data_IF_277643599407
#
_entry.id   IF_277643599407
#
_cell.length_a   1.000
_cell.length_b   1.000
_cell.length_c   1.000
_cell.angle_alpha   90.00
_cell.angle_beta   90.00
_cell.angle_gamma   90.00
#
_symmetry.space_group_name_H-M   'P 1'
#
loop_
_entity.id
_entity.type
_entity.pdbx_description
1 polymer ?
#
# COMPACT_ATOMS: atom_id res chain seq x y z
N UNK A 1 -14.03 33.71 -18.18
CA UNK A 1 -12.60 33.37 -18.85
C UNK A 1 -12.77 31.77 -18.62
N UNK A 2 -13.21 31.69 -20.42
CA UNK A 2 -12.39 29.62 -20.72
C UNK A 2 -10.98 29.85 -20.51
N UNK A 3 -10.08 29.14 -19.76
CA UNK A 3 -8.96 28.37 -19.95
C UNK A 3 -8.76 27.05 -21.15
N UNK A 4 -7.84 27.65 -22.36
CA UNK A 4 -7.62 27.22 -23.29
C UNK A 4 -6.90 25.59 -22.60
N UNK A 5 -7.29 24.55 -23.55
CA UNK A 5 -6.85 23.47 -22.69
C UNK A 5 -5.49 23.16 -24.37
N UNK A 6 -4.09 22.82 -23.73
CA UNK A 6 -3.68 22.85 -24.66
C UNK A 6 -3.14 21.32 -24.47
N UNK A 7 -3.26 20.58 -25.64
CA UNK A 7 -3.22 19.09 -25.87
C UNK A 7 -1.76 18.52 -26.23
N UNK A 8 -1.03 17.91 -25.60
CA UNK A 8 0.28 17.52 -26.05
C UNK A 8 0.35 15.74 -26.50
N UNK A 9 0.90 15.74 -27.67
CA UNK A 9 0.80 14.44 -27.63
C UNK A 9 1.83 13.40 -27.33
N UNK A 10 1.41 12.29 -26.67
CA UNK A 10 2.75 11.44 -25.45
C UNK A 10 2.82 10.29 -26.79
N UNK A 11 3.80 9.91 -27.20
CA UNK A 11 4.50 9.11 -28.22
C UNK A 11 4.45 7.89 -27.85
N UNK A 12 3.51 6.44 -27.99
CA UNK A 12 3.46 5.07 -27.84
C UNK A 12 4.39 4.65 -27.50
N UNK A 13 4.67 3.40 -26.75
CA UNK A 13 5.98 2.91 -26.40
C UNK A 13 6.39 2.01 -27.59
N UNK A 14 5.20 1.55 -28.40
CA UNK A 14 5.61 0.76 -29.68
C UNK A 14 6.36 1.69 -30.77
N UNK A 15 6.45 2.65 -30.59
CA UNK A 15 6.44 3.86 -31.47
C UNK A 15 8.17 4.62 -31.09
N UNK A 16 8.68 4.04 -30.25
CA UNK A 16 9.69 4.02 -29.25
C UNK A 16 11.41 3.60 -30.72
N UNK A 17 12.14 4.73 -31.16
CA UNK A 17 13.48 4.15 -31.67
C UNK A 17 13.94 3.49 -30.83
N UNK A 18 15.18 2.64 -31.74
CA UNK A 18 15.94 1.59 -31.00
C UNK A 18 16.92 2.47 -30.38
N UNK A 19 17.10 3.89 -30.67
CA UNK A 19 17.99 4.71 -30.14
C UNK A 19 17.53 5.03 -28.87
N UNK A 20 16.00 5.84 -29.06
CA UNK A 20 15.90 6.11 -28.10
C UNK A 20 15.08 5.28 -26.74
N UNK A 21 14.86 3.94 -27.03
CA UNK A 21 15.24 2.81 -25.98
C UNK A 21 16.32 2.49 -25.36
N UNK A 22 17.77 2.78 -26.10
CA UNK A 22 18.91 2.60 -25.35
C UNK A 22 19.10 3.65 -24.47
N UNK A 23 18.80 4.94 -24.96
CA UNK A 23 18.67 6.29 -23.96
C UNK A 23 17.55 6.29 -22.68
N UNK A 24 16.83 5.35 -22.93
CA UNK A 24 16.22 4.64 -21.60
C UNK A 24 17.16 4.75 -20.46
N UNK A 25 16.44 5.17 -19.06
CA UNK A 25 17.39 5.24 -17.66
C UNK A 25 17.55 3.17 -17.32
N UNK A 26 16.90 2.99 -17.25
CA UNK A 26 17.12 1.48 -16.96
C UNK A 26 16.99 0.65 -18.42
N UNK A 27 17.73 -0.29 -18.91
CA UNK A 27 17.61 -1.27 -19.77
C UNK A 27 16.44 -2.50 -18.99
N UNK A 28 16.60 -3.41 -19.92
CA UNK A 28 15.33 -4.50 -19.71
C UNK A 28 16.22 -5.56 -18.61
N UNK A 29 17.54 -5.63 -18.44
CA UNK A 29 17.96 -6.75 -17.72
C UNK A 29 18.16 -6.07 -16.40
N UNK A 30 18.63 -4.44 -16.07
CA UNK A 30 18.34 -3.86 -14.85
C UNK A 30 17.20 -3.88 -14.68
N UNK A 31 16.42 -3.40 -15.25
CA UNK A 31 14.94 -3.67 -14.77
C UNK A 31 14.49 -4.77 -14.30
N UNK A 32 14.97 -6.08 -14.75
CA UNK A 32 14.02 -7.15 -14.22
C UNK A 32 15.20 -7.15 -12.88
N UNK A 33 16.46 -6.59 -12.96
CA UNK A 33 17.10 -7.32 -11.17
C UNK A 33 16.71 -6.28 -10.45
N UNK A 34 15.75 -4.87 -10.79
CA UNK A 34 14.97 -3.94 -9.59
C UNK A 34 14.02 -4.80 -9.38
N UNK A 35 13.39 -5.44 -10.28
CA UNK A 35 11.78 -5.67 -10.07
C UNK A 35 12.31 -7.22 -9.23
N UNK A 36 13.65 -7.89 -9.07
CA UNK A 36 13.89 -9.03 -8.62
C UNK A 36 14.19 -8.38 -6.76
N UNK A 37 14.76 -7.63 -7.30
CA UNK A 37 15.13 -6.62 -5.41
C UNK A 37 13.05 -6.62 -5.11
N UNK A 38 12.68 -6.10 -5.48
CA UNK A 38 11.46 -5.83 -5.01
C UNK A 38 10.68 -6.37 -4.50
N UNK A 39 10.75 -8.47 -5.06
CA UNK A 39 10.11 -9.43 -4.76
C UNK A 39 10.53 -9.80 -3.57
N UNK A 40 12.01 -9.83 -3.26
CA UNK A 40 12.72 -10.47 -2.36
C UNK A 40 12.71 -9.01 -0.94
N UNK A 41 12.42 -7.94 -0.99
CA UNK A 41 12.21 -7.17 0.21
C UNK A 41 10.13 -7.48 0.56
N UNK A 42 9.48 -7.89 -0.29
CA UNK A 42 8.28 -7.95 -0.18
C UNK A 42 8.03 -9.26 0.40
N UNK A 43 8.84 -10.63 -0.02
CA UNK A 43 8.73 -11.90 0.70
C UNK A 43 9.50 -11.56 2.60
N UNK A 44 10.80 -10.88 2.46
CA UNK A 44 10.40 -10.91 3.84
C UNK A 44 9.88 -9.89 4.28
N UNK A 45 8.95 -8.92 3.51
CA UNK A 45 8.07 -8.56 4.65
C UNK A 45 6.59 -9.50 5.55
N UNK A 46 6.07 -10.06 4.13
CA UNK A 46 5.22 -11.36 4.65
C UNK A 46 5.66 -12.66 5.48
N UNK A 47 7.06 -12.97 5.45
CA UNK A 47 7.44 -14.40 5.93
C UNK A 47 8.71 -14.12 6.57
N UNK A 48 9.75 -13.13 6.88
CA UNK A 48 10.34 -13.48 7.15
C UNK A 48 10.89 -12.29 7.81
N UNK A 49 10.68 -11.92 9.18
CA UNK A 49 10.66 -10.67 9.81
C UNK A 49 12.54 -9.81 9.47
N UNK A 50 12.27 -8.70 9.74
CA UNK A 50 13.13 -7.68 9.45
C UNK A 50 14.84 -8.43 10.17
N UNK A 51 15.56 -9.06 9.46
CA UNK A 51 16.94 -8.97 10.39
C UNK A 51 17.50 -7.54 10.71
N UNK A 52 17.58 -8.31 12.17
CA UNK A 52 18.41 -7.23 12.60
C UNK A 52 19.83 -6.40 12.20
N UNK A 53 19.38 -5.03 11.74
CA UNK A 53 20.75 -4.25 11.13
C UNK A 53 19.98 -4.26 9.80
N UNK A 54 19.32 -4.60 8.90
CA UNK A 54 19.09 -4.16 7.51
C UNK A 54 17.68 -3.28 7.15
N UNK A 55 17.95 -1.88 7.05
CA UNK A 55 16.66 -1.40 6.75
C UNK A 55 16.61 -1.30 5.11
N UNK A 56 15.30 -2.18 5.14
CA UNK A 56 14.97 -1.97 3.68
C UNK A 56 13.40 -1.11 3.42
N UNK A 57 13.61 -0.42 2.00
CA UNK A 57 12.59 0.50 1.59
C UNK A 57 11.04 -0.69 1.11
N UNK A 58 10.34 -0.27 1.79
CA UNK A 58 9.33 -0.98 2.26
C UNK A 58 8.22 -0.06 1.12
N UNK A 59 8.57 1.54 1.27
CA UNK A 59 7.59 2.09 0.41
C UNK A 59 7.57 2.25 -0.77
N UNK A 60 6.25 2.15 -1.33
CA UNK A 60 5.84 1.74 -2.55
C UNK A 60 5.53 0.30 -3.06
N UNK A 61 5.76 -0.81 -2.05
CA UNK A 61 5.69 -2.14 -1.93
C UNK A 61 4.21 -2.18 -1.69
N UNK A 62 3.89 -1.52 -0.52
CA UNK A 62 2.38 -2.07 0.41
C UNK A 62 1.43 -2.60 -0.57
N UNK A 63 0.93 -1.83 -1.65
CA UNK A 63 0.11 -2.50 -2.44
C UNK A 63 0.56 -3.52 -3.38
N UNK A 64 1.93 -4.09 -2.96
CA UNK A 64 2.33 -5.42 -3.86
C UNK A 64 2.20 -6.78 -2.75
N UNK A 65 2.12 -6.00 -1.04
CA UNK A 65 1.46 -7.18 -0.26
C UNK A 65 0.45 -7.89 -0.59
N UNK A 66 0.21 -9.43 -0.34
CA UNK A 66 -0.60 -10.10 -0.61
C UNK A 66 -2.39 -9.60 -0.03
N UNK A 67 -1.91 -9.15 1.53
CA UNK A 67 -3.13 -8.05 1.72
C UNK A 67 -3.76 -6.94 1.45
N UNK A 68 -2.32 -6.12 0.66
CA UNK A 68 -2.75 -5.19 -0.60
C UNK A 68 -3.10 -5.26 -1.62
N UNK A 69 -2.84 -6.42 -2.36
CA UNK A 69 -3.07 -6.34 -4.02
C UNK A 69 -4.21 -7.11 -3.55
N UNK A 70 -4.89 -8.04 -2.80
CA UNK A 70 -6.39 -8.31 -2.51
C UNK A 70 -7.36 -7.03 -2.40
N UNK A 71 -6.77 -6.15 -1.28
CA UNK A 71 -7.55 -4.68 -0.64
C UNK A 71 -7.87 -3.87 -2.54
N UNK A 72 -6.68 -3.50 -2.82
CA UNK A 72 -6.32 -2.82 -4.26
C UNK A 72 -7.41 -3.55 -5.26
N UNK A 73 -7.23 -4.89 -5.34
CA UNK A 73 -8.23 -5.44 -6.27
C UNK A 73 -10.15 -5.40 -5.84
N UNK A 74 -9.80 -5.71 -4.36
CA UNK A 74 -12.12 -5.70 -4.46
C UNK A 74 -12.11 -4.05 -4.35
N UNK A 75 -11.39 -3.02 -3.96
CA UNK A 75 -12.00 -1.93 -3.89
C UNK A 75 -12.18 -1.35 -5.24
N UNK A 76 -11.31 -1.97 -6.54
CA UNK A 76 -11.43 -1.62 -7.65
C UNK A 76 -12.66 -2.42 -8.25
N UNK A 77 -12.98 -3.34 -8.01
CA UNK A 77 -14.17 -3.84 -8.51
C UNK A 77 -15.20 -3.38 -7.68
N UNK A 78 -15.38 -3.44 -6.25
CA UNK A 78 -16.43 -2.58 -5.66
C UNK A 78 -16.82 -1.62 -6.82
N UNK A 79 -15.94 -0.98 -6.72
CA UNK A 79 -15.70 0.51 -6.96
C UNK A 79 -16.29 0.33 -8.86
N UNK A 80 -16.27 -0.31 -9.71
CA UNK A 80 -16.70 -0.45 -11.34
C UNK A 80 -18.40 -0.93 -10.32
N UNK A 81 -18.28 -2.31 -9.39
CA UNK A 81 -19.72 -2.53 -9.71
C UNK A 81 -21.01 -1.15 -8.79
N UNK A 82 -20.34 -0.71 -8.44
CA UNK A 82 -20.87 0.37 -7.52
C UNK A 82 -21.47 1.57 -9.04
N UNK A 83 -20.48 1.74 -9.80
CA UNK A 83 -21.23 2.70 -10.79
C UNK A 83 -22.13 2.16 -12.01
N UNK A 84 -21.40 0.85 -12.37
CA UNK A 84 -22.59 -0.48 -13.23
C UNK A 84 -24.03 -0.26 -12.38
N UNK A 85 -24.36 -0.60 -11.37
CA UNK A 85 -25.49 -0.59 -10.62
C UNK A 85 -26.16 0.64 -10.60
N UNK A 86 -25.50 2.00 -10.48
CA UNK A 86 -26.14 3.18 -10.35
C UNK A 86 -26.48 3.34 -11.66
N UNK A 87 -25.85 3.39 -12.99
CA UNK A 87 -25.91 3.34 -14.38
C UNK A 87 -27.32 2.79 -14.87
N UNK A 88 -27.04 1.31 -14.55
CA UNK A 88 -28.57 0.81 -14.25
C UNK A 88 -29.66 0.98 -13.98
N UNK A 89 -29.46 1.40 -12.70
CA UNK A 89 -30.61 2.33 -12.06
C UNK A 89 -31.05 3.16 -12.52
N UNK A 90 -29.97 4.35 -13.28
CA UNK A 90 -30.80 5.42 -14.06
C UNK A 90 -31.44 5.03 -15.30
N UNK A 91 -31.07 4.08 -16.10
CA UNK A 91 -31.26 4.01 -17.39
C UNK A 91 -32.96 3.04 -16.87
N UNK A 92 -33.04 2.44 -16.01
CA UNK A 92 -33.83 1.61 -16.14
C UNK A 92 -35.78 2.82 -15.36
N UNK A 93 -35.09 3.85 -14.58
CA UNK A 93 -35.91 4.94 -14.19
C UNK A 93 -35.92 5.46 -15.25
N UNK A 94 -35.59 5.30 -16.56
CA UNK A 94 -36.00 6.52 -17.49
C UNK A 94 -35.68 8.28 -17.54
N UNK A 95 -34.50 7.99 -16.54
CA UNK A 95 -34.00 9.62 -15.96
C UNK A 95 -33.20 10.13 -17.06
N UNK A 96 -33.20 11.06 -17.03
CA UNK A 96 -32.01 11.64 -17.21
C UNK A 96 -30.78 11.15 -16.60
N UNK A 97 -29.46 11.55 -17.62
CA UNK A 97 -28.56 10.97 -16.83
C UNK A 97 -27.42 11.83 -15.60
N UNK A 98 -27.85 11.59 -14.37
CA UNK A 98 -27.50 12.39 -13.58
C UNK A 98 -25.40 11.48 -12.95
N UNK A 99 -24.96 12.30 -13.48
CA UNK A 99 -23.93 11.84 -13.62
C UNK A 99 -22.54 12.61 -11.79
N UNK A 100 -23.52 13.07 -11.08
CA UNK A 100 -23.08 13.59 -9.85
C UNK A 100 -23.34 12.22 -9.00
N UNK A 101 -24.53 11.50 -9.31
CA UNK A 101 -25.14 10.47 -8.88
C UNK A 101 -24.03 9.15 -8.65
N UNK A 102 -23.46 8.89 -10.05
CA UNK A 102 -22.84 8.05 -10.46
C UNK A 102 -21.09 8.38 -9.56
N UNK A 103 -21.29 9.99 -9.86
CA UNK A 103 -19.88 10.20 -9.08
C UNK A 103 -19.98 9.76 -7.96
N UNK A 104 -20.86 10.34 -6.73
CA UNK A 104 -20.60 9.67 -5.32
C UNK A 104 -20.94 8.39 -5.21
N UNK A 105 -21.54 7.28 -5.98
CA UNK A 105 -21.74 6.24 -5.93
C UNK A 105 -19.84 5.50 -5.91
N UNK A 106 -19.41 6.09 -7.30
CA UNK A 106 -17.77 6.07 -6.84
C UNK A 106 -16.75 6.16 -5.89
N UNK A 107 -17.33 7.55 -4.98
CA UNK A 107 -16.54 8.16 -4.34
C UNK A 107 -17.11 7.50 -2.58
N UNK A 108 -18.09 6.94 -2.71
CA UNK A 108 -18.95 6.07 -1.31
C UNK A 108 -18.05 4.73 -1.54
N UNK A 109 -17.76 3.76 -2.43
CA UNK A 109 -16.67 2.99 -2.02
C UNK A 109 -15.16 3.44 -2.43
N UNK A 110 -14.96 4.03 -2.96
CA UNK A 110 -13.04 4.94 -3.16
C UNK A 110 -12.78 5.73 -1.86
N UNK A 111 -13.34 6.51 -0.79
CA UNK A 111 -13.03 7.34 0.15
C UNK A 111 -12.30 6.49 1.17
N UNK A 112 -12.01 5.33 1.44
CA UNK A 112 -10.66 4.68 2.18
C UNK A 112 -9.49 4.72 1.95
N UNK A 113 -10.14 4.14 0.95
CA UNK A 113 -8.24 4.33 -0.14
C UNK A 113 -7.92 5.96 -0.28
N UNK A 114 -8.82 6.91 -0.61
CA UNK A 114 -7.82 8.44 -0.57
C UNK A 114 -7.76 8.76 0.86
N UNK A 115 -8.31 8.55 1.88
CA UNK A 115 -7.99 8.45 3.53
C UNK A 115 -7.10 7.82 3.69
N UNK A 116 -6.99 6.60 3.75
CA UNK A 116 -5.45 5.50 3.50
C UNK A 116 -4.20 7.15 3.05
N UNK A 117 -4.26 6.85 1.76
CA UNK A 117 -3.51 7.97 0.57
C UNK A 117 -3.05 9.24 1.81
N UNK A 118 -4.10 9.56 2.51
CA UNK A 118 -3.76 10.88 3.04
C UNK A 118 -2.63 10.83 4.20
N UNK A 119 -3.80 9.78 5.16
CA UNK A 119 -2.06 9.06 6.20
C UNK A 119 -0.96 8.64 5.85
N UNK A 120 -0.64 7.87 4.79
CA UNK A 120 0.63 7.90 4.29
C UNK A 120 1.38 8.93 3.99
N UNK A 121 0.66 9.70 3.24
CA UNK A 121 1.36 10.86 2.75
C UNK A 121 2.21 11.43 3.69
N UNK A 122 1.03 12.32 5.05
CA UNK A 122 1.21 12.90 6.58
C UNK A 122 2.25 12.36 6.88
N UNK A 123 2.81 10.37 7.21
CA UNK A 123 3.72 10.15 7.80
C UNK A 123 5.06 10.16 7.08
N UNK A 124 4.58 10.53 5.33
CA UNK A 124 6.06 10.31 4.85
C UNK A 124 6.23 11.96 4.74
N UNK A 125 5.54 12.83 4.79
CA UNK A 125 6.04 14.02 5.47
C UNK A 125 6.43 14.40 6.71
N UNK A 126 6.18 13.84 7.72
CA UNK A 126 6.46 13.64 9.49
C UNK A 126 7.73 13.28 9.18
N UNK A 127 8.03 11.96 8.54
CA UNK A 127 9.49 11.69 8.33
C UNK A 127 10.34 12.32 7.88
N UNK A 128 10.86 12.82 6.65
CA UNK A 128 11.15 13.67 6.27
C UNK A 128 11.17 15.03 7.47
N UNK A 129 10.28 15.45 7.60
CA UNK A 129 10.83 17.09 8.77
C UNK A 129 11.58 16.31 9.83
N UNK A 130 11.65 14.85 10.41
CA UNK A 130 12.25 14.26 11.74
C UNK A 130 13.79 14.26 10.91
N UNK A 131 14.04 13.56 9.94
CA UNK A 131 15.49 13.40 9.10
C UNK A 131 16.53 15.09 9.05
N UNK A 132 15.20 16.00 8.31
CA UNK A 132 16.20 17.27 7.97
C UNK A 132 16.40 18.09 9.27
N UNK A 133 15.35 17.93 10.34
CA UNK A 133 15.74 18.90 11.91
C UNK A 133 17.09 17.87 12.81
N UNK A 134 16.89 16.34 12.50
CA UNK A 134 18.04 15.70 13.43
C UNK A 134 19.56 15.76 13.03
N UNK A 135 19.71 16.75 11.78
CA UNK A 135 21.08 17.26 11.79
C UNK A 135 21.10 18.62 12.10
N UNK A 136 20.75 19.19 12.02
CA UNK A 136 21.29 20.68 13.34
C UNK A 136 21.29 20.76 14.82
N UNK A 137 21.24 19.35 15.47
CA UNK A 137 21.69 18.92 16.97
C UNK A 137 22.62 18.53 17.23
N UNK A 138 23.25 17.87 15.79
CA UNK A 138 24.25 17.00 16.15
C UNK A 138 25.52 17.88 15.73
N UNK A 139 25.57 19.05 15.57
CA UNK A 139 26.79 20.12 14.86
C UNK A 139 27.20 20.94 16.19
N UNK A 140 26.41 21.24 17.09
CA UNK A 140 26.66 21.63 18.19
C UNK A 140 27.38 21.50 19.61
N UNK A 141 27.35 19.99 19.32
CA UNK A 141 28.03 19.11 20.29
C UNK A 141 29.60 18.74 20.26
N UNK A 142 30.54 19.61 19.28
CA UNK A 142 32.14 19.37 19.76
C UNK A 142 32.80 20.82 20.27
N UNK A 143 32.67 20.71 21.35
CA UNK A 143 33.80 21.47 22.63
C UNK A 143 32.91 21.82 23.68
N UNK A 144 33.45 20.81 24.69
CA UNK A 144 33.73 20.63 26.12
C UNK A 144 34.16 19.70 26.55
N UNK A 145 35.45 19.27 27.24
CA UNK A 145 35.46 19.01 28.56
C UNK A 145 35.80 17.42 28.26
N UNK A 146 37.10 17.06 27.66
CA UNK A 146 37.82 16.51 28.34
C UNK A 146 38.10 16.13 29.99
N UNK A 147 37.32 15.26 30.93
CA UNK A 147 38.09 15.07 31.82
C UNK A 147 37.45 13.73 32.67
N UNK A 148 38.41 12.38 32.29
CA UNK A 148 38.28 10.98 32.64
C UNK A 148 37.64 10.89 34.05
N UNK A 149 36.45 9.61 34.11
CA UNK A 149 36.27 9.51 35.17
C UNK A 149 35.78 7.76 35.03
N UNK A 150 36.65 7.09 35.21
CA UNK A 150 36.42 5.65 35.23
C UNK A 150 35.37 5.23 36.33
N UNK A 151 34.46 4.34 35.95
CA UNK A 151 33.03 3.82 36.77
C UNK A 151 32.73 2.65 36.43
N UNK A 152 33.16 1.25 37.40
CA UNK A 152 32.99 -0.23 36.71
C UNK A 152 31.49 -0.33 36.54
N UNK A 153 31.27 -1.08 35.42
CA UNK A 153 30.44 -2.24 35.51
C UNK A 153 29.36 -2.68 37.04
N UNK A 154 27.84 -2.33 36.46
CA UNK A 154 26.79 -3.12 37.13
C UNK A 154 25.91 -4.01 35.55
N UNK A 155 25.83 -5.11 35.94
CA UNK A 155 24.88 -5.91 35.41
C UNK A 155 23.11 -5.54 35.61
N UNK A 156 22.43 -5.30 34.71
CA UNK A 156 21.43 -4.93 35.67
C UNK A 156 20.19 -6.29 34.85
N UNK A 157 19.85 -6.68 35.39
CA UNK A 157 18.95 -8.11 34.53
C UNK A 157 17.20 -7.56 34.90
N UNK A 158 16.46 -7.12 33.98
CA UNK A 158 15.87 -7.06 33.68
C UNK A 158 14.91 -8.25 33.26
N UNK A 159 13.88 -9.25 34.06
CA UNK A 159 13.30 -10.06 33.21
C UNK A 159 11.72 -9.66 33.25
N UNK A 160 11.14 -10.17 32.83
CA UNK A 160 9.87 -9.85 31.69
C UNK A 160 8.91 -9.87 32.72
N UNK A 161 7.41 -9.58 32.20
CA UNK A 161 6.46 -10.74 32.20
C UNK A 161 5.88 -10.77 30.52
N UNK A 162 5.92 -12.23 30.27
CA UNK A 162 5.06 -12.11 29.33
C UNK A 162 3.57 -12.60 29.36
N UNK A 163 2.53 -12.14 28.57
CA UNK A 163 1.54 -12.49 28.52
C UNK A 163 1.06 -13.12 27.67
N UNK A 164 0.29 -14.79 28.52
CA UNK A 164 0.28 -15.72 27.59
C UNK A 164 -1.25 -15.77 26.86
N UNK A 165 -1.57 -15.63 26.10
CA UNK A 165 -2.90 -15.52 25.46
C UNK A 165 -3.30 -16.70 24.79
N UNK A 166 -4.01 -17.93 26.06
CA UNK A 166 -4.27 -19.19 25.43
C UNK A 166 -5.46 -18.73 24.28
N UNK A 167 -5.19 -20.34 22.40
CA UNK A 167 -6.20 -20.39 22.01
C UNK A 167 -7.30 -20.94 21.85
N UNK A 168 -8.33 -20.20 21.96
CA UNK A 168 -9.76 -20.42 22.17
C UNK A 168 -10.13 -21.80 20.91
N UNK A 169 -10.35 -22.74 21.94
CA UNK A 169 -10.79 -23.80 21.02
C UNK A 169 -12.41 -23.93 21.42
N UNK A 170 -12.58 -23.83 19.42
CA UNK A 170 -13.89 -24.08 19.21
C UNK A 170 -14.01 -25.72 18.39
N UNK A 171 -14.35 -26.27 19.34
CA UNK A 171 -15.09 -28.03 18.70
C UNK A 171 -16.59 -27.83 18.70
N UNK A 172 -17.30 -28.41 17.78
CA UNK A 172 -18.37 -29.24 17.56
C UNK A 172 -19.32 -28.27 17.77
N UNK A 173 -20.29 -28.08 16.10
CA UNK A 173 -21.63 -28.00 16.08
C UNK A 173 -21.95 -29.28 14.57
N UNK A 174 -22.58 -30.25 14.53
CA UNK A 174 -22.55 -31.45 13.91
C UNK A 174 -24.31 -30.15 13.14
N UNK A 175 -24.53 -31.05 11.63
CA UNK A 175 -25.75 -31.49 11.64
C UNK A 175 -26.40 -30.39 11.14
N UNK A 176 -27.02 -30.03 9.58
CA UNK A 176 -28.26 -31.10 8.90
C UNK A 176 -28.17 -31.23 7.70
N UNK A 177 -28.41 -32.60 7.34
CA UNK A 177 -28.35 -32.23 5.74
C UNK A 177 -29.76 -32.25 5.11
N UNK A 178 -29.90 -31.27 4.32
CA UNK A 178 -31.35 -31.68 3.39
C UNK A 178 -30.75 -31.61 1.61
N UNK A 179 -31.32 -32.15 1.19
CA UNK A 179 -31.46 -33.26 -0.03
C UNK A 179 -32.76 -32.02 -0.38
N UNK A 180 -32.66 -31.70 -1.71
CA UNK A 180 -33.70 -32.18 -2.86
C UNK A 180 -33.16 -31.59 -4.32
N UNK A 181 -33.16 -32.21 -5.22
CA UNK A 181 -33.21 -32.23 -6.25
C UNK A 181 -34.54 -31.28 -6.75
N UNK A 182 -34.79 -30.13 -8.50
CA UNK A 182 -35.48 -30.25 -8.78
C UNK A 182 -34.82 -29.93 -10.38
N UNK A 183 -34.97 -30.82 -11.76
CA UNK A 183 -34.80 -30.32 -12.83
C UNK A 183 -35.82 -29.57 -13.07
N UNK A 184 -36.38 -28.92 -14.12
CA UNK A 184 -37.10 -28.50 -15.76
C UNK A 184 -35.88 -27.22 -16.39
N UNK A 185 -35.71 -27.82 -17.67
CA UNK A 185 -36.30 -27.79 -18.90
C UNK A 185 -37.33 -27.06 -19.06
N UNK A 186 -36.70 -25.78 -20.38
CA UNK A 186 -37.47 -25.03 -20.90
C UNK A 186 -36.38 -25.12 -21.98
#
# INVERSE_FOLDING_TARGET
>A
MNKSVEVVEILHLDDFTASEIAASWYDEEEMKEITQGCFKVLQRMEYGGTKKGKKYCTRGLEGHTTLGSISKKETRTASFVAVLDEQEKQWNENKDFDFQAISDAYRKVSSSSQLWAQVIGNRDHQAIEAYLYQDEEEDEEVQATTTAVSIKSAKSVFKSPVSQTKPLNMEGAAGVVVHQAVARAA
#
